data_IF_559381547258
#
_entry.id   IF_559381547258
#
_cell.length_a   1.000
_cell.length_b   1.000
_cell.length_c   1.000
_cell.angle_alpha   90.00
_cell.angle_beta   90.00
_cell.angle_gamma   90.00
#
_symmetry.space_group_name_H-M   'P 1'
#
loop_
_entity.id
_entity.type
_entity.pdbx_description
1 polymer ?
#
# COMPACT_ATOMS: atom_id res chain seq x y z
N UNK A 1 -9.05 -7.64 -31.59
CA UNK A 1 -8.82 -7.93 -30.08
C UNK A 1 -8.20 -7.65 -29.29
N UNK A 2 -8.72 -6.24 -27.97
CA UNK A 2 -7.52 -5.72 -27.20
C UNK A 2 -6.81 -6.88 -26.27
N UNK A 3 -5.62 -6.45 -26.28
CA UNK A 3 -4.79 -7.40 -25.26
C UNK A 3 -5.25 -6.95 -24.12
N UNK A 4 -5.08 -7.74 -23.33
CA UNK A 4 -5.35 -8.24 -22.00
C UNK A 4 -4.84 -7.55 -20.94
N UNK A 5 -5.31 -6.47 -19.80
CA UNK A 5 -4.48 -5.66 -19.11
C UNK A 5 -3.75 -6.65 -17.98
N UNK A 6 -2.04 -6.36 -18.22
CA UNK A 6 -1.26 -6.80 -17.03
C UNK A 6 -1.26 -6.21 -16.23
N UNK A 7 -1.44 -6.98 -14.73
CA UNK A 7 -1.45 -6.55 -13.69
C UNK A 7 -0.57 -7.06 -12.36
N UNK A 8 0.45 -6.33 -12.05
CA UNK A 8 1.62 -6.47 -11.46
C UNK A 8 0.99 -6.85 -9.75
N UNK A 9 0.68 -7.94 -9.05
CA UNK A 9 0.15 -7.93 -7.66
C UNK A 9 1.26 -8.00 -6.98
N UNK A 10 1.22 -7.45 -5.79
CA UNK A 10 1.80 -7.42 -4.40
C UNK A 10 1.39 -7.37 -3.23
N UNK A 11 1.85 -7.27 -1.95
CA UNK A 11 1.75 -6.81 -0.69
C UNK A 11 2.65 -7.06 0.47
N UNK A 12 2.03 -7.01 1.43
CA UNK A 12 3.19 -7.26 2.94
C UNK A 12 2.66 -8.33 3.84
N UNK A 13 1.55 -9.03 3.85
CA UNK A 13 1.23 -10.20 4.85
C UNK A 13 2.07 -11.33 4.04
N UNK A 14 2.63 -11.55 2.88
CA UNK A 14 3.19 -12.90 2.43
C UNK A 14 2.40 -12.80 0.62
N UNK A 15 3.83 -14.04 0.20
CA UNK A 15 2.82 -14.46 -1.16
C UNK A 15 1.63 -15.58 -0.69
N UNK A 16 1.58 -16.39 0.03
CA UNK A 16 0.41 -17.55 0.39
C UNK A 16 -0.78 -16.81 0.86
N UNK A 17 -0.75 -15.39 1.44
CA UNK A 17 -1.57 -14.39 2.45
C UNK A 17 -3.24 -14.87 1.55
N UNK A 18 -4.04 -15.03 2.58
CA UNK A 18 -5.58 -14.81 2.15
C UNK A 18 -6.00 -13.87 1.54
N UNK A 19 -5.79 -12.49 1.55
CA UNK A 19 -6.04 -11.37 0.79
C UNK A 19 -5.43 -11.53 -0.99
N UNK A 20 -3.86 -12.10 -0.89
CA UNK A 20 -3.13 -11.57 -2.16
C UNK A 20 -3.73 -13.25 -2.94
N UNK A 21 -4.04 -14.47 -2.08
CA UNK A 21 -4.74 -15.29 -3.02
C UNK A 21 -6.28 -14.73 -3.73
N UNK A 22 -6.90 -14.13 -2.44
CA UNK A 22 -8.45 -13.80 -3.03
C UNK A 22 -8.25 -12.49 -4.21
N UNK A 23 -7.52 -11.51 -4.15
CA UNK A 23 -7.16 -10.55 -4.95
C UNK A 23 -6.76 -11.17 -6.57
N UNK A 24 -5.70 -11.88 -6.21
CA UNK A 24 -5.45 -12.10 -7.70
C UNK A 24 -6.80 -13.28 -8.08
N UNK A 25 -7.24 -14.26 -7.72
CA UNK A 25 -8.21 -15.02 -8.34
C UNK A 25 -9.63 -13.74 -8.62
N UNK A 26 -9.91 -12.90 -7.88
CA UNK A 26 -10.79 -12.17 -8.34
C UNK A 26 -10.14 -10.87 -9.64
N UNK A 27 -8.82 -10.69 -9.50
CA UNK A 27 -8.46 -9.90 -11.04
C UNK A 27 -8.02 -10.87 -12.38
N UNK A 28 -7.77 -11.98 -12.10
CA UNK A 28 -7.40 -13.09 -12.88
C UNK A 28 -8.62 -13.52 -14.09
N UNK A 29 -9.92 -12.82 -13.56
CA UNK A 29 -11.07 -13.42 -14.40
C UNK A 29 -10.85 -12.00 -15.41
N UNK A 30 -10.32 -10.86 -15.79
CA UNK A 30 -10.32 -9.78 -16.59
C UNK A 30 -8.92 -9.82 -17.18
N UNK A 31 -7.41 -10.01 -16.52
CA UNK A 31 -6.82 -9.36 -16.53
C UNK A 31 -5.25 -10.30 -16.71
N UNK A 32 -3.96 -10.20 -17.33
CA UNK A 32 -2.95 -11.34 -16.52
C UNK A 32 -2.42 -10.91 -15.65
N UNK A 33 -2.81 -11.69 -15.08
CA UNK A 33 -1.98 -11.12 -13.56
C UNK A 33 -0.87 -12.01 -13.09
N UNK A 34 0.39 -11.03 -12.96
CA UNK A 34 1.63 -11.29 -12.42
C UNK A 34 1.89 -11.31 -10.75
N UNK A 35 2.24 -12.01 -9.75
CA UNK A 35 2.63 -11.72 -8.57
C UNK A 35 3.89 -11.50 -7.97
N UNK A 36 4.53 -10.73 -7.70
CA UNK A 36 5.95 -10.72 -6.68
C UNK A 36 5.85 -10.21 -5.44
N UNK A 37 5.74 -11.12 -4.27
CA UNK A 37 5.69 -10.91 -3.01
C UNK A 37 6.74 -11.44 -1.93
N UNK A 38 6.38 -10.25 -0.37
CA UNK A 38 7.30 -11.00 0.38
C UNK A 38 6.91 -12.48 0.90
N UNK A 39 8.16 -13.58 1.06
CA UNK A 39 8.19 -14.58 1.10
C UNK A 39 7.27 -15.21 2.69
N UNK A 40 7.35 -14.00 3.69
CA UNK A 40 7.44 -13.93 4.86
C UNK A 40 6.71 -12.50 5.24
N UNK A 41 5.46 -12.51 5.77
CA UNK A 41 4.83 -11.01 7.05
C UNK A 41 6.37 -9.97 7.12
N UNK A 42 5.55 -8.94 6.40
CA UNK A 42 6.63 -7.75 6.49
C UNK A 42 6.34 -6.44 6.64
N UNK A 43 5.05 -6.51 7.82
CA UNK A 43 4.27 -5.44 8.32
C UNK A 43 5.39 -4.55 9.05
N UNK A 44 4.51 -3.05 8.75
CA UNK A 44 5.47 -2.02 9.60
C UNK A 44 6.98 -1.81 9.02
N UNK A 45 6.98 -2.01 7.35
CA UNK A 45 8.39 -1.83 6.89
C UNK A 45 8.61 -0.77 6.19
N UNK A 46 7.60 0.07 5.96
CA UNK A 46 7.13 1.26 5.34
C UNK A 46 7.77 1.34 3.81
N UNK A 47 8.74 1.95 3.26
CA UNK A 47 8.69 1.84 1.81
C UNK A 47 10.51 1.86 2.12
N UNK A 48 10.95 0.74 2.44
CA UNK A 48 12.55 0.17 2.84
C UNK A 48 12.67 -0.29 1.67
N UNK A 49 13.76 -0.24 1.30
CA UNK A 49 14.69 -1.03 0.06
C UNK A 49 15.80 -1.53 0.20
N UNK A 50 16.37 -2.87 0.14
CA UNK A 50 17.40 -3.36 0.41
C UNK A 50 18.15 -3.30 -0.43
N UNK A 51 19.39 -2.66 0.36
CA UNK A 51 20.96 -2.46 -0.76
C UNK A 51 21.98 -3.16 -0.07
N UNK A 52 22.54 -3.79 0.96
CA UNK A 52 23.46 -4.01 2.11
C UNK A 52 23.60 -5.19 1.82
N UNK A 53 22.28 -6.36 1.43
CA UNK A 53 22.60 -7.91 1.19
C UNK A 53 22.03 -8.08 -0.05
N UNK A 54 21.99 -9.49 -0.69
CA UNK A 54 21.45 -10.05 -2.29
C UNK A 54 19.98 -10.20 -1.07
N UNK A 55 18.89 -10.28 -2.67
CA UNK A 55 17.93 -10.92 -2.55
C UNK A 55 17.94 -11.93 -2.79
N UNK A 56 17.34 -12.99 -2.36
CA UNK A 56 16.71 -14.04 -2.99
C UNK A 56 15.03 -14.08 -3.59
N UNK A 57 14.77 -14.94 -4.39
CA UNK A 57 13.77 -14.83 -5.34
C UNK A 57 13.82 -16.30 -6.27
N UNK A 58 12.39 -16.78 -5.65
CA UNK A 58 11.99 -18.03 -6.26
C UNK A 58 10.61 -18.30 -6.65
N UNK A 59 10.37 -18.76 -8.13
CA UNK A 59 8.52 -19.43 -8.64
C UNK A 59 8.22 -20.05 -7.41
N UNK A 60 7.17 -19.87 -6.84
CA UNK A 60 6.00 -20.86 -6.40
C UNK A 60 4.91 -21.16 -7.37
N UNK A 61 4.56 -20.98 -7.88
CA UNK A 61 3.50 -21.04 -9.43
C UNK A 61 3.67 -20.64 -10.35
N UNK A 62 2.92 -20.45 -11.49
CA UNK A 62 3.56 -19.64 -13.00
C UNK A 62 2.89 -18.45 -12.72
N UNK A 63 3.85 -17.48 -13.14
CA UNK A 63 3.52 -16.01 -13.04
C UNK A 63 3.44 -15.98 -11.83
N UNK A 64 3.67 -16.44 -10.07
CA UNK A 64 3.75 -15.88 -8.98
C UNK A 64 5.50 -16.04 -8.49
N UNK A 65 5.81 -15.25 -7.52
CA UNK A 65 7.08 -15.34 -7.06
C UNK A 65 6.97 -14.88 -6.12
N UNK A 66 7.87 -15.48 -5.00
CA UNK A 66 8.29 -15.05 -3.73
C UNK A 66 9.54 -14.45 -3.47
N UNK A 67 9.90 -13.08 -2.83
CA UNK A 67 11.29 -12.54 -2.62
C UNK A 67 11.15 -12.66 -1.26
N UNK A 68 12.70 -12.72 -0.70
CA UNK A 68 13.41 -12.28 0.95
C UNK A 68 13.27 -10.74 1.05
N UNK A 69 12.31 -10.26 0.82
CA UNK A 69 12.31 -8.68 0.99
C UNK A 69 11.22 -8.10 1.53
N UNK A 70 11.11 -6.67 1.03
CA UNK A 70 10.04 -5.66 1.52
C UNK A 70 9.28 -5.91 0.31
N UNK A 71 8.02 -5.50 0.80
CA UNK A 71 6.97 -4.76 -0.40
C UNK A 71 7.44 -4.29 -1.65
N UNK A 72 7.94 -2.89 -1.22
CA UNK A 72 8.62 -2.37 -2.13
C UNK A 72 9.93 -2.94 -3.20
N UNK A 73 11.15 -4.18 -2.69
CA UNK A 73 11.56 -4.19 -3.33
C UNK A 73 11.11 -5.55 -3.91
N UNK A 74 10.09 -6.09 -3.90
CA UNK A 74 9.16 -7.03 -4.71
C UNK A 74 8.47 -6.33 -5.78
N UNK A 75 8.43 -5.39 -6.01
CA UNK A 75 7.45 -4.08 -6.95
C UNK A 75 9.25 -4.29 -7.96
N UNK A 76 9.93 -3.49 -7.10
CA UNK A 76 10.90 -2.97 -7.68
C UNK A 76 12.18 -4.33 -8.87
N UNK A 77 12.01 -5.67 -8.01
CA UNK A 77 12.45 -6.70 -9.01
C UNK A 77 11.47 -6.66 -9.99
N UNK A 78 10.23 -6.74 -9.94
CA UNK A 78 9.12 -7.29 -10.77
C UNK A 78 9.64 -6.23 -11.70
N UNK A 79 9.81 -4.79 -11.51
CA UNK A 79 10.00 -3.71 -12.84
C UNK A 79 11.32 -3.98 -13.39
N UNK A 80 12.55 -4.76 -13.26
CA UNK A 80 13.82 -4.05 -13.31
C UNK A 80 14.59 -5.63 -13.52
N UNK A 81 13.81 -6.82 -12.64
CA UNK A 81 14.34 -8.45 -12.99
C UNK A 81 14.05 -8.43 -14.99
N UNK A 82 15.03 -8.83 -15.92
CA UNK A 82 14.65 -9.20 -17.16
C UNK A 82 13.57 -9.87 -16.51
N UNK A 83 13.04 -10.01 -17.82
CA UNK A 83 12.56 -11.42 -18.54
C UNK A 83 11.27 -11.61 -17.34
N UNK A 84 10.61 -11.58 -16.12
CA UNK A 84 10.29 -11.87 -15.02
C UNK A 84 8.59 -11.26 -15.86
N UNK A 85 8.44 -10.18 -15.95
CA UNK A 85 7.44 -9.53 -16.91
C UNK A 85 7.58 -9.13 -18.10
N UNK A 86 6.38 -9.65 -19.31
CA UNK A 86 6.49 -9.57 -20.65
C UNK A 86 6.84 -8.41 -21.12
N UNK A 87 5.77 -7.68 -20.29
CA UNK A 87 5.71 -6.15 -20.75
C UNK A 87 5.76 -5.13 -19.26
N UNK A 88 5.62 -4.31 -19.70
CA UNK A 88 5.17 -3.07 -18.60
C UNK A 88 4.01 -2.94 -17.95
N UNK A 89 3.52 -3.12 -16.85
CA UNK A 89 2.25 -3.47 -15.91
C UNK A 89 1.28 -2.40 -16.29
N UNK A 90 0.40 -2.46 -16.45
CA UNK A 90 -1.02 -1.19 -17.03
C UNK A 90 -1.36 -0.56 -15.19
N UNK A 91 -0.71 -2.13 -14.22
CA UNK A 91 -1.26 -1.26 -12.96
C UNK A 91 -0.02 -2.02 -11.89
N UNK A 92 -0.34 -1.38 -10.66
CA UNK A 92 0.06 -1.92 -9.74
C UNK A 92 -0.66 -2.36 -8.79
N UNK A 93 -0.98 -3.48 -8.42
CA UNK A 93 -2.50 -3.60 -6.95
C UNK A 93 -1.79 -4.28 -5.82
N UNK A 94 -1.54 -3.75 -4.61
CA UNK A 94 -1.30 -4.31 -3.39
C UNK A 94 -2.29 -4.64 -2.37
N UNK A 95 -2.23 -5.66 -1.24
CA UNK A 95 -3.16 -5.95 -0.82
C UNK A 95 -3.89 -7.66 -1.03
N UNK A 96 -4.88 -7.84 -0.60
CA UNK A 96 -5.47 -6.73 0.30
C UNK A 96 -4.95 -7.38 1.40
N UNK A 97 -4.72 -6.31 2.29
CA UNK A 97 -4.20 -6.29 3.79
C UNK A 97 -5.11 -6.77 4.63
N UNK A 98 -4.73 -7.73 5.74
CA UNK A 98 -5.46 -7.88 7.18
C UNK A 98 -5.30 -6.75 7.91
N UNK A 99 -6.28 -5.68 7.72
CA UNK A 99 -6.34 -4.59 8.75
C UNK A 99 -6.24 -3.55 8.11
N UNK A 100 -6.48 -2.33 8.60
CA UNK A 100 -6.75 -0.62 7.93
C UNK A 100 -5.28 -0.11 7.94
N UNK A 101 -5.50 0.80 6.70
CA UNK A 101 -4.21 1.42 6.47
C UNK A 101 -4.52 2.74 6.44
N UNK A 102 -5.00 3.77 7.17
CA UNK A 102 -5.62 4.97 7.55
C UNK A 102 -4.62 6.04 7.79
N UNK A 103 -5.00 7.38 7.50
CA UNK A 103 -4.42 8.98 8.06
C UNK A 103 -3.29 8.31 7.92
N UNK A 104 -2.17 8.72 8.94
CA UNK A 104 -0.66 8.40 9.10
C UNK A 104 -0.44 7.38 9.07
N UNK A 105 -0.94 6.10 9.18
CA UNK A 105 -0.50 4.73 9.38
C UNK A 105 0.07 4.58 7.61
N UNK A 106 -0.63 5.46 6.53
CA UNK A 106 0.18 5.12 5.24
C UNK A 106 1.75 5.77 4.92
N UNK A 107 2.21 6.09 6.33
CA UNK A 107 3.73 6.31 6.00
C UNK A 107 4.66 5.05 6.42
N UNK A 108 3.72 4.13 7.53
CA UNK A 108 4.45 2.65 8.03
C UNK A 108 3.92 1.31 7.28
N UNK A 109 2.71 1.66 6.07
CA UNK A 109 2.48 0.88 5.57
C UNK A 109 3.11 -0.23 4.35
N UNK A 110 3.27 -1.24 4.57
CA UNK A 110 3.97 -1.71 3.39
C UNK A 110 3.33 -2.12 2.37
N UNK A 111 2.01 -2.38 2.48
CA UNK A 111 0.95 -2.09 1.12
C UNK A 111 0.89 -1.02 0.55
N UNK A 112 0.98 0.25 1.28
CA UNK A 112 1.03 1.44 0.65
C UNK A 112 2.28 1.51 -0.06
N UNK A 113 3.38 0.94 0.40
CA UNK A 113 4.67 0.94 -0.49
C UNK A 113 4.67 0.34 -1.34
N UNK A 114 4.32 -0.53 -1.72
CA UNK A 114 4.35 -2.24 -2.57
C UNK A 114 3.86 -0.65 -3.95
N UNK A 115 2.85 -0.21 -3.57
CA UNK A 115 1.96 0.32 -4.72
C UNK A 115 2.20 1.90 -4.88
N UNK A 116 2.90 2.56 -3.74
CA UNK A 116 4.06 3.67 -4.36
C UNK A 116 4.91 3.42 -4.95
N UNK A 117 6.03 2.36 -5.01
CA UNK A 117 6.62 2.08 -5.58
C UNK A 117 6.30 1.81 -7.00
N UNK A 118 5.55 1.19 -7.56
CA UNK A 118 4.40 0.83 -8.94
C UNK A 118 4.04 2.83 -9.51
N UNK A 119 3.90 3.74 -8.87
CA UNK A 119 3.51 4.88 -8.89
C UNK A 119 4.86 5.68 -9.30
N UNK A 120 5.75 5.75 -8.41
CA UNK A 120 6.98 6.18 -8.53
C UNK A 120 7.61 5.72 -9.97
N UNK A 121 7.26 4.45 -10.45
CA UNK A 121 7.57 4.01 -11.83
C UNK A 121 6.40 4.55 -12.87
N UNK A 122 5.46 5.11 -12.63
CA UNK A 122 5.25 6.18 -13.81
C UNK A 122 3.60 4.96 -13.62
N UNK A 123 3.27 3.96 -12.96
CA UNK A 123 2.12 3.08 -13.24
C UNK A 123 0.96 3.20 -12.29
N UNK A 124 0.05 3.68 -12.92
CA UNK A 124 -1.08 3.73 -11.98
C UNK A 124 -1.43 2.68 -10.60
N UNK A 125 -1.65 2.82 -9.36
CA UNK A 125 -1.21 2.00 -8.61
C UNK A 125 -2.69 1.83 -7.20
N UNK A 126 -2.94 0.83 -6.80
CA UNK A 126 -3.50 0.73 -5.98
C UNK A 126 -3.30 -0.25 -4.74
N UNK A 127 -3.14 0.84 -3.06
CA UNK A 127 -3.47 -0.16 -2.22
C UNK A 127 -4.60 -0.53 -1.29
N UNK A 128 -5.12 -1.60 -1.24
CA UNK A 128 -6.33 -2.25 -0.64
C UNK A 128 -5.76 -2.88 0.98
N UNK A 129 -6.75 -2.21 1.49
CA UNK A 129 -6.74 -2.41 3.27
C UNK A 129 -8.23 -3.48 3.47
N UNK A 130 -8.50 -4.17 4.44
CA UNK A 130 -9.72 -4.38 4.70
C UNK A 130 -9.90 -5.01 6.27
N UNK A 131 -10.85 -4.51 6.93
CA UNK A 131 -11.17 -4.68 8.00
C UNK A 131 -11.38 -5.62 9.16
N UNK A 132 -12.00 -6.47 7.79
CA UNK A 132 -12.46 -8.22 7.77
C UNK A 132 -11.11 -9.08 8.05
N UNK A 133 -11.13 -10.16 7.91
CA UNK A 133 -11.12 -11.72 7.68
C UNK A 133 -11.56 -12.15 6.25
N UNK A 134 -12.85 -11.56 6.29
CA UNK A 134 -13.43 -12.37 5.07
C UNK A 134 -12.89 -11.53 3.35
N UNK A 135 -11.82 -11.41 2.56
CA UNK A 135 -11.57 -11.15 1.73
C UNK A 135 -12.00 -11.21 0.44
N UNK A 136 -13.17 -12.26 -0.10
CA UNK A 136 -13.54 -12.50 -1.56
C UNK A 136 -14.77 -11.11 -1.47
N UNK A 137 -15.24 -11.05 -0.49
CA UNK A 137 -15.58 -9.81 -0.76
C UNK A 137 -15.01 -8.92 -1.28
N UNK A 138 -14.18 -8.01 -0.55
CA UNK A 138 -13.54 -7.12 -0.51
C UNK A 138 -12.68 -7.50 -2.04
N UNK A 139 -12.25 -8.48 -2.60
CA UNK A 139 -11.68 -8.78 -4.16
C UNK A 139 -12.62 -8.72 -5.01
N UNK A 140 -13.79 -8.65 -4.93
CA UNK A 140 -15.00 -8.14 -5.93
C UNK A 140 -14.80 -6.70 -6.00
N UNK A 141 -15.07 -5.95 -5.16
CA UNK A 141 -14.83 -4.27 -5.37
C UNK A 141 -13.57 -4.25 -5.71
N UNK A 142 -12.25 -4.74 -5.50
CA UNK A 142 -10.96 -4.25 -5.51
C UNK A 142 -11.22 -4.45 -7.50
N UNK A 143 -11.28 -5.84 -7.65
CA UNK A 143 -11.70 -5.72 -9.49
C UNK A 143 -12.42 -4.37 -10.16
N UNK A 144 -13.40 -4.50 -9.33
CA UNK A 144 -14.26 -3.21 -9.79
C UNK A 144 -13.93 -1.65 -9.79
N UNK A 145 -12.73 -1.73 -9.05
CA UNK A 145 -12.11 -0.26 -8.95
C UNK A 145 -10.77 -0.58 -9.78
N UNK A 146 -10.08 -1.50 -9.92
CA UNK A 146 -9.10 -1.69 -10.72
C UNK A 146 -9.36 -1.48 -12.43
N UNK A 147 -10.97 -2.24 -12.69
CA UNK A 147 -11.24 -1.48 -14.12
C UNK A 147 -11.94 -0.57 -14.02
N UNK A 148 -12.14 0.68 -12.90
CA UNK A 148 -12.44 1.35 -13.12
C UNK A 148 -11.08 2.27 -13.69
N UNK A 149 -10.34 2.57 -12.43
CA UNK A 149 -9.12 2.90 -12.73
C UNK A 149 -8.36 2.56 -14.32
N UNK A 150 -8.32 1.54 -14.74
CA UNK A 150 -7.76 1.48 -16.51
C UNK A 150 -8.53 2.24 -17.20
N UNK A 151 -9.66 2.47 -17.35
CA UNK A 151 -11.00 3.15 -18.14
C UNK A 151 -10.46 4.73 -18.26
N UNK A 152 -9.43 4.93 -17.02
CA UNK A 152 -9.59 6.59 -16.68
C UNK A 152 -8.33 6.86 -17.71
N UNK A 153 -8.08 8.22 -17.83
CA UNK A 153 -6.69 9.02 -18.33
C UNK A 153 -6.37 9.55 -17.29
N UNK A 154 -5.34 9.45 -17.02
CA UNK A 154 -4.32 9.74 -15.80
C UNK A 154 -3.96 11.39 -16.68
N UNK A 155 -3.55 12.17 -15.68
CA UNK A 155 -2.66 13.63 -16.48
C UNK A 155 -1.54 13.23 -16.56
N UNK A 156 -0.87 13.62 -17.84
CA UNK A 156 -0.10 13.69 -18.60
C UNK A 156 1.34 13.64 -17.32
N UNK A 157 2.43 12.48 -17.35
CA UNK A 157 3.12 12.55 -16.45
C UNK A 157 3.24 12.02 -14.83
N UNK A 158 1.53 12.13 -13.98
CA UNK A 158 1.25 11.89 -13.25
C UNK A 158 0.67 10.63 -13.30
N UNK A 159 1.17 9.38 -12.35
CA UNK A 159 0.32 7.91 -11.93
C UNK A 159 -0.26 8.43 -10.79
N UNK A 160 -1.54 7.80 -11.02
CA UNK A 160 -2.39 7.70 -10.09
C UNK A 160 -1.90 6.33 -8.95
N UNK A 161 -2.31 7.05 -7.32
CA UNK A 161 -2.22 6.24 -6.47
C UNK A 161 -3.11 6.24 -5.87
N UNK A 162 -4.20 5.69 -5.47
CA UNK A 162 -4.99 5.17 -4.50
C UNK A 162 -4.71 4.18 -3.48
N UNK A 163 -5.27 4.86 -2.55
CA UNK A 163 -5.44 4.26 -0.67
C UNK A 163 -6.79 3.20 -0.54
N UNK A 164 -7.49 2.58 -0.82
CA UNK A 164 -8.84 1.82 -0.27
C UNK A 164 -8.46 0.85 0.64
N UNK A 165 -9.79 1.20 1.59
CA UNK A 165 -9.89 0.72 2.64
C UNK A 165 -11.17 0.20 2.92
N UNK A 166 -11.78 -1.49 3.12
CA UNK A 166 -13.12 -1.76 3.39
C UNK A 166 -13.70 -2.00 4.71
N UNK A 167 -14.41 -1.75 5.00
CA UNK A 167 -14.99 -1.85 6.19
C UNK A 167 -15.41 -3.18 6.46
N UNK A 168 -15.23 -3.22 8.24
CA UNK A 168 -15.59 -5.16 9.07
C UNK A 168 -17.22 -5.24 8.40
N UNK A 169 -17.52 -4.83 7.91
CA UNK A 169 -19.57 -4.91 7.93
C UNK A 169 -19.79 -4.77 6.10
N UNK A 170 -20.92 -5.11 5.89
CA UNK A 170 -21.05 -5.25 3.94
C UNK A 170 -20.92 -3.31 3.75
N UNK A 171 -20.49 -2.97 3.13
CA UNK A 171 -20.33 -1.60 3.03
C UNK A 171 -21.64 -1.17 2.42
N UNK A 172 -22.05 -0.19 3.09
CA UNK A 172 -23.10 1.13 2.95
C UNK A 172 -22.58 2.06 1.62
N UNK A 173 -21.84 1.87 0.92
CA UNK A 173 -21.07 2.60 -0.03
C UNK A 173 -19.69 3.14 -0.62
N UNK A 174 -19.41 4.34 -0.71
CA UNK A 174 -17.95 4.65 -1.80
C UNK A 174 -17.97 5.96 -1.13
N UNK A 175 -16.93 6.24 -0.71
CA UNK A 175 -16.58 7.79 -0.68
C UNK A 175 -15.03 8.11 -1.00
N UNK A 176 -15.27 9.50 -1.94
CA UNK A 176 -13.69 9.64 -1.82
C UNK A 176 -13.38 10.17 -0.92
N UNK A 177 -12.03 10.50 -0.06
CA UNK A 177 -11.52 10.50 0.86
C UNK A 177 -10.31 11.54 0.88
N UNK A 178 -9.89 12.15 2.09
CA UNK A 178 -8.83 12.25 2.66
C UNK A 178 -7.99 11.79 3.43
N UNK A 179 -6.81 11.88 3.62
CA UNK A 179 -6.37 10.92 5.17
C UNK A 179 -6.80 11.75 6.39
N UNK A 180 -7.01 10.97 6.98
CA UNK A 180 -7.36 11.22 8.69
C UNK A 180 -6.33 11.42 9.28
N UNK A 181 -6.49 11.18 10.67
CA UNK A 181 -5.31 11.85 11.76
C UNK A 181 -5.73 10.44 12.78
N UNK A 182 -5.04 9.62 12.65
CA UNK A 182 -5.08 7.95 13.87
C UNK A 182 -3.70 8.29 15.13
N UNK A 183 -4.14 8.51 16.15
CA UNK A 183 -3.82 8.77 16.93
C UNK A 183 -3.70 7.19 18.03
N UNK A 184 -1.85 7.05 18.09
CA UNK A 184 -1.48 5.80 19.08
C UNK A 184 -1.09 5.95 20.21
N UNK A 185 -1.55 5.40 21.28
CA UNK A 185 -0.75 5.29 22.79
C UNK A 185 0.47 5.51 22.74
N UNK A 186 1.43 6.67 22.49
CA UNK A 186 2.84 6.80 22.23
C UNK A 186 3.45 5.90 23.65
N UNK A 187 3.71 5.08 23.58
CA UNK A 187 3.98 4.29 24.66
C UNK A 187 4.95 3.26 24.61
N UNK A 188 5.93 2.97 24.85
CA UNK A 188 7.12 1.88 25.33
C UNK A 188 7.34 1.38 26.52
N UNK A 189 6.47 -0.21 26.51
CA UNK A 189 6.74 -0.49 27.52
C UNK A 189 7.68 -1.34 27.77
N UNK A 190 8.52 -1.43 29.04
CA UNK A 190 9.69 -2.19 29.39
C UNK A 190 9.66 -3.40 30.26
N UNK A 191 9.81 -4.12 29.44
CA UNK A 191 10.55 -5.43 30.33
C UNK A 191 11.57 -6.20 30.37
N UNK A 192 11.81 -7.19 31.44
CA UNK A 192 12.81 -8.38 31.76
C UNK A 192 12.14 -9.35 30.84
N UNK A 193 13.48 -10.09 30.38
CA UNK A 193 13.66 -11.51 30.26
C UNK A 193 14.27 -12.39 30.88
N UNK A 194 14.15 -13.65 31.14
CA UNK A 194 14.23 -14.56 31.91
C UNK A 194 15.89 -14.71 33.03
N UNK A 195 16.49 -13.65 32.11
CA UNK A 195 18.14 -13.79 32.56
C UNK A 195 18.50 -11.77 32.99
N UNK A 196 17.11 -11.13 33.14
CA UNK A 196 17.35 -9.90 33.63
C UNK A 196 17.78 -8.80 32.56
N UNK A 197 17.72 -9.00 30.90
CA UNK A 197 18.24 -8.39 30.46
C UNK A 197 16.55 -7.80 30.15
N UNK A 198 16.67 -6.11 29.67
CA UNK A 198 15.30 -5.29 29.11
C UNK A 198 15.39 -5.35 27.29
N UNK A 199 13.82 -5.35 27.69
CA UNK A 199 13.71 -5.81 25.80
C UNK A 199 12.06 -4.58 26.11
N UNK A 200 12.02 -4.12 24.77
CA UNK A 200 11.35 -3.03 25.13
C UNK A 200 10.05 -3.48 24.20
N UNK A 201 8.62 -3.03 24.13
CA UNK A 201 7.20 -3.19 23.18
C UNK A 201 7.39 -1.69 22.82
N UNK A 202 7.06 -1.39 21.65
CA UNK A 202 6.29 -0.04 21.02
C UNK A 202 5.12 -0.38 21.17
N UNK A 203 4.13 0.57 21.60
CA UNK A 203 2.63 1.18 21.55
C UNK A 203 2.06 -0.02 22.84
N UNK A 204 1.15 0.59 23.66
CA UNK A 204 0.59 0.35 24.47
C UNK A 204 -0.49 -0.61 24.29
N UNK A 205 -1.18 -1.06 25.89
CA UNK A 205 -2.33 -2.26 25.34
C UNK A 205 -3.73 -1.66 24.95
N UNK A 206 -3.44 0.27 24.38
CA UNK A 206 -4.48 1.16 23.55
C UNK A 206 -5.08 0.98 22.56
N UNK A 207 -5.48 0.69 21.81
CA UNK A 207 -5.93 0.84 20.10
C UNK A 207 -5.80 2.06 19.62
N UNK A 208 -5.84 2.37 18.35
CA UNK A 208 -5.46 3.31 17.61
C UNK A 208 -7.06 3.93 18.11
N UNK A 209 -6.77 5.10 18.59
CA UNK A 209 -8.14 6.50 18.08
C UNK A 209 -7.79 6.86 17.07
N UNK A 210 -8.96 8.03 16.71
CA UNK A 210 -9.23 8.86 15.38
C UNK A 210 -9.33 10.48 16.08
N UNK A 211 -8.66 11.57 15.40
CA UNK A 211 -9.66 12.78 15.55
C UNK A 211 -10.73 12.76 14.15
N UNK A 212 -11.81 13.45 14.80
CA UNK A 212 -12.62 13.69 13.85
C UNK A 212 -12.05 14.78 12.70
N UNK A 213 -11.89 14.56 11.40
CA UNK A 213 -11.57 15.23 10.37
C UNK A 213 -12.93 15.22 9.09
N UNK A 214 -13.08 15.89 8.73
CA UNK A 214 -14.45 16.50 8.20
C UNK A 214 -13.94 15.68 6.89
N UNK A 215 -14.78 14.95 5.94
CA UNK A 215 -13.93 13.67 5.28
C UNK A 215 -13.12 13.12 5.00
N UNK A 216 -12.89 12.57 6.01
CA UNK A 216 -11.35 11.39 6.36
C UNK A 216 -11.83 10.07 5.89
N UNK A 217 -10.58 9.31 5.39
CA UNK A 217 -10.92 8.14 5.13
C UNK A 217 -11.15 7.21 6.85
N UNK A 218 -10.85 7.66 7.81
CA UNK A 218 -11.15 7.27 9.77
C UNK A 218 -12.89 7.23 9.55
N UNK A 219 -13.21 8.58 9.71
CA UNK A 219 -14.67 9.17 9.33
C UNK A 219 -15.17 7.96 8.58
N UNK A 220 -14.88 7.71 7.36
CA UNK A 220 -15.66 6.93 6.48
C UNK A 220 -16.12 5.23 6.94
N UNK A 221 -14.72 5.18 6.92
CA UNK A 221 -14.26 3.79 7.32
C UNK A 221 -15.43 3.35 8.72
N UNK A 222 -15.47 3.88 9.62
CA UNK A 222 -16.37 4.27 11.03
C UNK A 222 -17.53 4.27 10.98
N UNK A 223 -18.13 4.81 9.50
CA UNK A 223 -19.59 5.13 8.79
C UNK A 223 -20.32 3.93 7.94
N UNK A 224 -18.93 2.93 7.53
CA UNK A 224 -19.48 1.74 7.13
C UNK A 224 -19.24 2.05 5.42
N UNK A 225 -18.28 2.87 5.03
CA UNK A 225 -18.30 3.06 4.11
C UNK A 225 -16.82 2.76 3.38
N UNK A 226 -16.69 2.53 2.22
CA UNK A 226 -15.26 1.93 1.18
C UNK A 226 -14.76 3.67 0.91
N UNK A 227 -13.57 3.49 1.77
CA UNK A 227 -12.53 5.04 1.78
C UNK A 227 -11.63 4.73 0.34
N UNK A 228 -12.08 5.91 -0.14
CA UNK A 228 -10.86 6.15 -1.69
C UNK A 228 -9.67 7.42 -1.03
N UNK A 229 -9.04 7.35 -1.10
CA UNK A 229 -7.78 8.14 -0.67
C UNK A 229 -7.24 8.57 -1.99
N UNK A 230 -6.87 9.47 -2.82
CA UNK A 230 -5.70 9.89 -3.71
C UNK A 230 -4.25 9.81 -2.65
N UNK A 231 -2.95 9.67 -2.66
CA UNK A 231 -2.02 9.83 -2.58
C UNK A 231 -0.95 10.19 -3.42
N UNK A 232 -0.15 11.21 -2.47
CA UNK A 232 1.06 12.46 -3.33
C UNK A 232 2.53 11.23 -3.31
N UNK A 233 2.77 11.07 -4.32
CA UNK A 233 4.30 10.45 -4.09
C UNK A 233 5.14 11.56 -4.50
N UNK A 234 4.97 12.88 -4.57
CA UNK A 234 5.48 14.32 -4.29
C UNK A 234 6.00 14.18 -2.95
N UNK A 235 7.54 14.67 -2.36
CA UNK A 235 7.77 14.48 -1.11
C UNK A 235 7.58 16.00 -0.55
N UNK A 236 7.88 17.07 -1.99
CA UNK A 236 8.34 18.57 -1.94
C UNK A 236 6.85 19.28 -0.94
N UNK A 237 7.51 20.06 -0.12
CA UNK A 237 5.74 20.84 0.68
C UNK A 237 6.18 22.41 -0.27
N UNK A 238 5.27 22.74 -1.47
CA UNK A 238 5.65 23.75 -1.85
C UNK A 238 5.36 25.03 -0.96
N UNK A 239 4.44 24.95 -0.07
CA UNK A 239 4.13 26.01 0.27
C UNK A 239 5.41 26.71 1.71
N UNK A 240 6.58 25.42 1.97
CA UNK A 240 7.82 25.54 3.17
C UNK A 240 8.80 25.71 1.99
N UNK A 241 8.54 26.39 0.95
CA UNK A 241 10.00 26.50 0.27
C UNK A 241 10.51 28.25 0.37
N UNK A 242 9.95 28.88 1.02
CA UNK A 242 9.85 30.46 1.63
C UNK A 242 11.02 30.36 2.97
N UNK A 243 10.58 29.20 3.40
CA UNK A 243 11.59 28.82 4.68
C UNK A 243 12.73 28.33 4.71
N UNK A 244 12.60 27.19 3.45
CA UNK A 244 13.68 26.49 2.89
C UNK A 244 14.93 27.63 2.56
N UNK A 245 14.22 28.75 1.57
CA UNK A 245 15.18 30.17 1.43
C UNK A 245 15.73 30.41 2.41
N UNK A 246 14.89 30.85 3.53
CA UNK A 246 15.54 31.51 4.45
C UNK A 246 16.39 30.95 5.32
N UNK A 247 16.30 29.89 5.39
CA UNK A 247 17.45 28.52 6.01
C UNK A 247 18.64 28.63 5.06
N UNK A 248 18.28 28.47 3.68
CA UNK A 248 19.71 28.39 3.00
C UNK A 248 20.43 29.99 2.87
N UNK A 249 19.91 30.81 3.72
CA UNK A 249 20.02 32.34 3.69
C UNK A 249 20.61 32.94 1.97
N UNK A 250 19.10 32.17 1.36
CA UNK A 250 18.77 33.02 0.04
C UNK A 250 18.34 34.82 0.46
N UNK A 251 18.71 35.46 -0.13
CA UNK A 251 17.88 36.49 -0.11
C UNK A 251 16.72 36.67 -0.76
N UNK A 252 15.63 36.93 -0.62
CA UNK A 252 14.65 36.90 -1.21
C UNK A 252 14.92 38.71 -2.20
N UNK A 253 15.13 38.68 -3.81
CA UNK A 253 14.98 40.10 -4.81
C UNK A 253 13.64 40.13 -4.21
N UNK A 254 13.46 41.35 -3.68
CA UNK A 254 12.24 42.19 -3.07
C UNK A 254 11.76 42.78 -4.55
#
# INVERSE_FOLDING_TARGET
>A
MSERPLLLVSNDDGVDAPGILALRTALATFADVYTVAPQTEQSAKSHSITLHHPLRFHEVEEHVWAVDGTPADCVYVAFFLKDLLPRRPDMVVSGINHGPNLGNDVHYSGTVAAAREGALRGVRSIALSNCSTEMEGAAQYAKGFCKQLLGTTAPPGQAVLLNINFPPVPPKGVRATRLGLRLYSDDVEVRDDPRGRHYLWIGGPGGATSEPVEGADTEALEEGFISVTPLSIEATQPDHLGVAAYVAGSKEER
#
